data_IF_423510231839
#
_entry.id   IF_423510231839
#
_cell.length_a   1.000
_cell.length_b   1.000
_cell.length_c   1.000
_cell.angle_alpha   90.00
_cell.angle_beta   90.00
_cell.angle_gamma   90.00
#
_symmetry.space_group_name_H-M   'P 1'
#
loop_
_entity.id
_entity.type
_entity.pdbx_description
1 polymer ?
#
# COMPACT_ATOMS: atom_id res chain seq x y z
N UNK A 1 -6.96 4.58 8.24
CA UNK A 1 -5.85 5.03 8.45
C UNK A 1 -5.79 5.94 7.07
N UNK A 2 -5.39 6.97 6.93
CA UNK A 2 -5.79 7.51 5.51
C UNK A 2 -4.52 6.99 4.45
N UNK A 3 -4.43 6.83 3.54
CA UNK A 3 -3.06 6.68 2.48
C UNK A 3 -3.22 7.29 1.38
N UNK A 4 -2.42 7.63 1.04
CA UNK A 4 -2.10 7.99 -0.74
C UNK A 4 -1.56 6.85 -1.30
N UNK A 5 -2.00 6.22 -2.65
CA UNK A 5 -1.17 5.63 -3.38
C UNK A 5 -0.19 6.34 -5.07
N UNK A 6 0.73 6.15 -5.27
CA UNK A 6 1.42 6.38 -6.47
C UNK A 6 2.29 5.33 -7.20
N UNK A 7 2.03 5.60 -8.38
CA UNK A 7 2.94 4.79 -9.02
C UNK A 7 4.30 4.41 -8.73
N UNK A 8 4.84 3.46 -8.49
CA UNK A 8 6.22 2.94 -8.25
C UNK A 8 7.12 3.40 -8.85
N UNK A 9 8.41 3.47 -8.66
CA UNK A 9 9.20 4.04 -9.60
C UNK A 9 9.68 2.96 -10.58
N UNK A 10 10.24 3.45 -11.73
CA UNK A 10 10.07 2.37 -13.08
C UNK A 10 10.44 1.11 -13.32
N UNK A 11 11.76 0.88 -12.28
CA UNK A 11 12.45 -0.06 -11.93
C UNK A 11 11.36 -1.01 -11.31
N UNK A 12 10.32 -1.22 -10.57
CA UNK A 12 9.74 -1.74 -10.05
C UNK A 12 8.67 -2.64 -10.87
N UNK A 13 8.48 -4.02 -10.52
CA UNK A 13 7.33 -4.34 -11.12
C UNK A 13 5.95 -3.66 -11.63
N UNK A 14 5.57 -3.76 -12.86
CA UNK A 14 4.71 -3.52 -13.55
C UNK A 14 2.82 -3.07 -12.17
N UNK A 15 3.20 -4.47 -11.32
CA UNK A 15 2.13 -4.28 -10.44
C UNK A 15 2.83 -3.38 -8.80
N UNK A 16 3.33 -3.17 -9.12
CA UNK A 16 4.05 -2.26 -7.30
C UNK A 16 3.72 -0.72 -7.47
N UNK A 17 3.12 -0.44 -6.56
CA UNK A 17 2.58 0.75 -6.17
C UNK A 17 3.29 1.91 -5.09
N UNK A 18 3.63 2.53 -4.63
CA UNK A 18 4.33 3.20 -3.29
C UNK A 18 2.75 3.39 -2.77
N UNK A 19 2.75 2.99 -1.55
CA UNK A 19 1.92 3.83 -0.51
C UNK A 19 2.56 4.58 0.77
N UNK A 20 1.97 5.94 0.61
CA UNK A 20 2.13 6.91 1.76
C UNK A 20 1.09 7.26 2.95
N UNK A 21 1.38 6.86 4.21
CA UNK A 21 -0.01 6.91 4.94
C UNK A 21 0.38 8.67 5.35
N UNK A 22 -0.66 8.75 5.82
CA UNK A 22 -0.63 10.14 6.40
C UNK A 22 -0.10 10.25 7.65
N UNK A 23 0.23 9.71 8.60
CA UNK A 23 1.35 9.53 9.74
C UNK A 23 1.69 8.15 9.33
N UNK A 24 2.87 8.18 10.35
CA UNK A 24 3.79 6.85 10.52
C UNK A 24 2.98 5.71 11.51
N UNK A 25 3.39 4.37 10.72
CA UNK A 25 2.64 3.59 11.21
C UNK A 25 3.72 2.74 11.68
N UNK A 26 3.27 1.36 13.07
CA UNK A 26 3.91 0.73 13.83
C UNK A 26 3.67 -0.88 12.95
N UNK A 27 4.74 -1.73 13.28
CA UNK A 27 4.22 -3.09 12.99
C UNK A 27 4.20 -3.60 11.25
N UNK A 28 4.69 -2.29 10.40
CA UNK A 28 4.45 -2.95 8.88
C UNK A 28 5.57 -3.85 8.80
N UNK A 29 5.65 -4.73 8.05
CA UNK A 29 6.57 -5.44 7.61
C UNK A 29 6.47 -6.37 5.97
N UNK A 30 7.54 -6.76 5.45
CA UNK A 30 7.43 -7.12 4.45
C UNK A 30 6.61 -8.52 4.36
N UNK A 31 5.78 -9.14 3.33
CA UNK A 31 5.70 -10.50 3.40
C UNK A 31 3.84 -10.47 4.05
N UNK A 32 3.75 -9.34 4.99
CA UNK A 32 2.05 -9.04 5.35
C UNK A 32 1.26 -8.72 4.38
N UNK A 33 0.15 -8.44 4.39
CA UNK A 33 -0.94 -7.84 3.29
C UNK A 33 -1.46 -6.81 3.63
N UNK A 34 -1.52 -6.18 2.64
CA UNK A 34 -2.10 -4.58 2.39
C UNK A 34 -3.06 -4.17 1.80
N UNK A 35 -4.43 -3.85 2.62
CA UNK A 35 -5.42 -4.02 2.03
C UNK A 35 -6.54 -2.38 1.96
N UNK A 36 -6.92 -1.97 0.95
CA UNK A 36 -7.41 -0.49 0.89
C UNK A 36 -8.62 -0.27 0.88
N UNK A 37 -8.99 0.11 1.22
CA UNK A 37 -10.84 0.35 1.36
C UNK A 37 -11.12 2.68 0.96
N UNK A 38 -12.20 2.25 0.13
CA UNK A 38 -12.63 3.59 0.18
C UNK A 38 -14.12 3.48 0.92
N UNK A 39 -14.34 4.32 2.62
CA UNK A 39 -14.83 3.95 3.46
C UNK A 39 -15.33 2.45 3.97
N UNK A 40 -16.62 1.78 3.52
CA UNK A 40 -16.85 -0.04 3.58
C UNK A 40 -16.87 -0.31 1.91
N UNK A 41 -16.28 0.17 1.32
CA UNK A 41 -15.65 -0.27 0.05
C UNK A 41 -14.62 -1.18 0.01
N UNK A 42 -14.08 -2.23 -0.26
CA UNK A 42 -12.99 -3.03 -0.21
C UNK A 42 -12.37 -2.66 -1.94
N UNK A 43 -11.23 -1.82 -2.23
CA UNK A 43 -10.92 -1.66 -3.19
C UNK A 43 -9.77 -3.27 -3.91
N UNK A 44 -9.18 -3.39 -2.72
CA UNK A 44 -8.42 -4.58 -3.40
C UNK A 44 -7.08 -4.61 -2.19
N UNK A 45 -6.28 -5.02 -2.63
CA UNK A 45 -4.84 -5.64 -1.43
C UNK A 45 -3.64 -5.71 -2.69
N UNK A 46 -2.75 -5.82 -1.72
CA UNK A 46 -1.81 -6.68 -2.49
C UNK A 46 -0.62 -7.08 -1.16
N UNK A 47 0.63 -7.95 -1.44
CA UNK A 47 1.72 -8.07 -0.42
C UNK A 47 2.99 -6.60 -0.14
N UNK A 48 2.96 -6.25 1.21
CA UNK A 48 3.79 -5.71 0.72
C UNK A 48 5.11 -5.97 1.07
N UNK A 49 5.91 -5.22 0.16
CA UNK A 49 7.47 -5.79 -0.54
C UNK A 49 8.54 -5.24 0.30
N UNK A 50 8.38 -4.37 0.61
CA UNK A 50 9.18 -3.63 1.41
C UNK A 50 8.83 -1.91 2.13
#
# INVERSE_FOLDING_TARGET
>A
VDCRLYPAPPDADETTVAVHFAEPLYGISPGQGAVFYDGDVCLGGGIIAR
#
